data_IF_720331045495
#
_entry.id   IF_720331045495
#
_cell.length_a   1.000
_cell.length_b   1.000
_cell.length_c   1.000
_cell.angle_alpha   90.00
_cell.angle_beta   90.00
_cell.angle_gamma   90.00
#
_symmetry.space_group_name_H-M   'P 1'
#
loop_
_entity.id
_entity.type
_entity.pdbx_description
1 polymer ?
#
# COMPACT_ATOMS: atom_id res chain seq x y z
N UNK A 1 59.25 -61.89 42.46
CA UNK A 1 59.72 -60.50 42.58
C UNK A 1 59.46 -59.53 41.56
N UNK A 2 58.88 -58.02 42.04
CA UNK A 2 58.44 -57.06 41.60
C UNK A 2 57.86 -56.26 40.50
N UNK A 3 57.05 -55.54 39.82
CA UNK A 3 55.91 -54.69 39.84
C UNK A 3 55.73 -53.80 38.51
N UNK A 4 54.37 -53.45 38.88
CA UNK A 4 54.24 -51.94 38.22
C UNK A 4 53.82 -51.93 36.68
N UNK A 5 53.44 -51.14 36.22
CA UNK A 5 51.80 -50.45 35.99
C UNK A 5 51.90 -49.78 34.72
N UNK A 6 50.63 -49.56 34.31
CA UNK A 6 48.77 -49.25 33.77
C UNK A 6 49.18 -47.71 33.17
N UNK A 7 47.85 -47.59 32.46
CA UNK A 7 46.97 -46.20 31.79
C UNK A 7 47.49 -46.48 30.45
N UNK A 8 46.45 -46.27 29.74
CA UNK A 8 44.99 -45.90 28.89
C UNK A 8 45.23 -44.54 29.34
N UNK A 9 44.84 -43.82 28.31
CA UNK A 9 44.58 -42.17 27.48
C UNK A 9 43.59 -41.92 26.20
N UNK A 10 42.27 -41.59 26.80
CA UNK A 10 41.18 -42.22 26.36
C UNK A 10 40.75 -40.68 25.12
N UNK A 11 40.43 -40.68 24.42
CA UNK A 11 40.07 -39.33 23.42
C UNK A 11 39.35 -38.59 23.93
N UNK A 12 39.31 -37.58 23.93
CA UNK A 12 38.05 -36.14 23.92
C UNK A 12 38.44 -35.16 22.73
N UNK A 13 37.59 -35.47 22.09
CA UNK A 13 36.62 -34.54 20.66
C UNK A 13 35.69 -33.62 21.34
N UNK A 14 35.68 -32.19 21.74
CA UNK A 14 34.92 -31.54 21.95
C UNK A 14 33.69 -30.95 20.23
N UNK A 15 32.86 -32.42 20.29
CA UNK A 15 31.92 -31.38 19.06
C UNK A 15 31.18 -30.28 19.50
N UNK A 16 31.14 -28.98 18.92
CA UNK A 16 30.04 -27.91 18.76
C UNK A 16 29.03 -28.12 18.12
N UNK A 17 28.06 -28.05 19.48
CA UNK A 17 26.67 -28.14 18.93
C UNK A 17 25.82 -26.72 18.74
N UNK A 18 26.19 -26.45 17.55
CA UNK A 18 25.19 -25.37 17.19
C UNK A 18 24.11 -25.88 16.58
N UNK A 19 23.22 -25.62 17.40
CA UNK A 19 21.91 -25.82 17.06
C UNK A 19 21.23 -24.72 15.98
N UNK A 20 20.62 -24.89 14.39
CA UNK A 20 19.71 -23.97 14.20
C UNK A 20 18.88 -23.32 15.05
N UNK A 21 18.85 -21.84 15.35
CA UNK A 21 17.61 -21.21 15.52
C UNK A 21 16.86 -21.79 14.46
N UNK A 22 15.27 -22.47 15.74
CA UNK A 22 14.36 -22.76 14.72
C UNK A 22 13.23 -21.49 14.84
N UNK A 23 14.00 -21.02 13.16
CA UNK A 23 12.81 -19.87 12.95
C UNK A 23 11.15 -20.09 12.82
N UNK A 24 10.47 -20.07 13.44
CA UNK A 24 8.80 -20.56 14.23
C UNK A 24 8.30 -20.45 12.71
N UNK A 25 8.04 -21.42 12.23
CA UNK A 25 7.63 -21.20 11.07
C UNK A 25 5.64 -21.05 11.00
N UNK A 26 5.40 -20.25 10.05
CA UNK A 26 4.00 -19.48 10.28
C UNK A 26 3.02 -20.60 9.91
N UNK A 27 2.04 -20.29 10.57
CA UNK A 27 0.86 -21.29 10.18
C UNK A 27 0.22 -21.35 8.64
N UNK A 28 0.47 -22.64 7.90
CA UNK A 28 0.19 -22.35 6.79
C UNK A 28 -1.38 -22.63 6.61
N UNK A 29 -1.97 -20.76 6.75
CA UNK A 29 -3.25 -20.76 6.58
C UNK A 29 -3.05 -19.65 5.32
N UNK A 30 -4.44 -19.99 4.85
CA UNK A 30 -5.17 -18.43 4.31
C UNK A 30 -5.71 -17.53 4.85
N UNK A 31 -5.69 -16.20 4.54
CA UNK A 31 -6.04 -15.20 5.22
C UNK A 31 -6.53 -14.67 4.09
N UNK A 32 -8.27 -14.33 4.36
CA UNK A 32 -8.91 -13.17 3.30
C UNK A 32 -8.81 -11.61 3.97
N UNK A 33 -8.32 -10.81 2.90
CA UNK A 33 -7.88 -9.42 3.41
C UNK A 33 -9.10 -9.36 2.60
N UNK A 34 -9.98 -7.71 3.38
CA UNK A 34 -11.13 -7.10 2.76
C UNK A 34 -10.79 -5.40 3.30
N UNK A 35 -11.21 -4.75 1.97
CA UNK A 35 -10.95 -3.32 2.23
C UNK A 35 -11.92 -2.64 2.00
N UNK A 36 -12.15 -1.31 2.65
CA UNK A 36 -13.17 -0.59 2.45
C UNK A 36 -13.23 0.78 2.39
N UNK A 37 -13.22 1.28 1.93
CA UNK A 37 -13.95 2.90 2.13
C UNK A 37 -15.38 3.57 2.93
N UNK A 38 -15.69 4.43 3.83
CA UNK A 38 -16.45 4.52 4.12
C UNK A 38 -16.04 5.84 4.24
N UNK A 39 -17.69 6.43 4.37
CA UNK A 39 -17.54 8.11 4.65
C UNK A 39 -17.43 8.01 6.83
N UNK A 40 -16.33 8.88 6.77
CA UNK A 40 -16.65 9.58 8.39
C UNK A 40 -17.63 9.78 8.93
N UNK A 41 -18.08 9.71 10.13
CA UNK A 41 -19.54 10.23 10.73
C UNK A 41 -19.28 11.53 11.14
N UNK A 42 -19.37 12.50 10.57
CA UNK A 42 -19.11 13.96 11.05
C UNK A 42 -20.09 14.37 11.86
N UNK A 43 -19.85 15.39 12.37
CA UNK A 43 -20.42 16.05 13.16
C UNK A 43 -21.77 16.94 12.98
N UNK A 44 -21.53 16.88 11.91
CA UNK A 44 -22.98 17.84 10.70
C UNK A 44 -23.90 17.37 9.94
N UNK A 45 -24.26 18.16 9.13
CA UNK A 45 -25.43 17.82 8.19
C UNK A 45 -24.94 17.90 6.86
N UNK A 46 -24.33 17.53 5.55
CA UNK A 46 -24.00 17.62 4.55
C UNK A 46 -25.46 17.27 3.72
N UNK A 47 -26.15 17.94 2.95
CA UNK A 47 -27.09 17.43 1.70
C UNK A 47 -26.79 18.47 0.51
N UNK A 48 -25.76 16.92 -0.11
CA UNK A 48 -25.48 16.93 -1.58
C UNK A 48 -26.74 16.56 -2.39
N UNK A 49 -26.90 17.34 -3.23
CA UNK A 49 -27.36 17.16 -4.88
C UNK A 49 -26.84 15.90 -5.69
N UNK A 50 -25.46 15.78 -5.62
CA UNK A 50 -24.28 15.16 -6.20
C UNK A 50 -23.52 14.41 -5.38
N UNK A 51 -23.13 13.29 -5.50
CA UNK A 51 -22.13 12.78 -4.57
C UNK A 51 -20.69 13.21 -4.94
N UNK A 52 -19.75 13.54 -4.58
CA UNK A 52 -18.77 14.57 -4.93
C UNK A 52 -17.68 13.26 -5.39
N UNK A 53 -17.52 12.22 -4.99
CA UNK A 53 -16.58 11.39 -5.44
C UNK A 53 -17.31 9.84 -4.65
N UNK A 54 -17.71 8.98 -6.35
CA UNK A 54 -17.88 7.58 -5.15
C UNK A 54 -17.09 6.70 -4.52
N UNK A 55 -17.65 6.01 -3.54
CA UNK A 55 -16.81 4.94 -2.44
C UNK A 55 -16.36 4.30 -3.57
N UNK A 56 -15.12 3.98 -3.19
CA UNK A 56 -14.30 2.45 -3.87
C UNK A 56 -14.98 1.31 -3.15
N UNK A 57 -15.40 0.49 -4.29
CA UNK A 57 -16.13 -0.68 -4.10
C UNK A 57 -15.35 -1.46 -2.90
N UNK A 58 -15.96 -2.27 -2.14
CA UNK A 58 -15.23 -3.24 -1.00
C UNK A 58 -14.45 -4.35 -2.03
N UNK A 59 -12.94 -4.05 -2.11
CA UNK A 59 -11.87 -5.45 -2.21
C UNK A 59 -11.44 -6.39 -1.74
N UNK A 60 -11.71 -7.36 -2.44
CA UNK A 60 -11.26 -8.68 -1.22
C UNK A 60 -10.31 -9.28 -1.74
N UNK A 61 -9.09 -9.80 -1.22
CA UNK A 61 -7.96 -10.45 -1.80
C UNK A 61 -7.85 -11.70 -0.64
N UNK A 62 -7.40 -13.02 -1.12
CA UNK A 62 -7.09 -14.25 -0.84
C UNK A 62 -5.57 -14.23 -0.76
N UNK A 63 -4.77 -14.27 0.18
CA UNK A 63 -3.93 -14.28 0.40
C UNK A 63 -2.95 -15.40 1.38
N UNK A 64 -1.97 -16.24 1.33
CA UNK A 64 -1.30 -17.31 2.36
C UNK A 64 -1.10 -16.30 3.31
N UNK A 65 -0.70 -16.77 4.56
CA UNK A 65 -0.12 -16.36 5.86
C UNK A 65 1.41 -16.26 5.50
N UNK A 66 1.81 -14.54 5.81
CA UNK A 66 2.91 -14.11 5.54
C UNK A 66 3.30 -13.62 4.32
N UNK A 67 2.60 -13.88 3.12
CA UNK A 67 2.83 -13.81 1.79
C UNK A 67 2.34 -12.16 1.38
N UNK A 68 2.79 -11.37 0.23
CA UNK A 68 2.21 -10.21 -0.03
C UNK A 68 0.89 -10.03 -0.81
N UNK A 69 0.09 -9.47 -0.49
CA UNK A 69 -1.02 -9.00 -1.58
C UNK A 69 -0.76 -7.52 -1.81
N UNK A 70 -0.99 -7.35 -3.09
CA UNK A 70 -1.55 -5.69 -3.93
C UNK A 70 -2.47 -5.86 -4.40
N UNK A 71 -3.15 -4.39 -3.83
CA UNK A 71 -4.47 -3.85 -4.49
C UNK A 71 -4.44 -2.89 -5.13
N UNK A 72 -4.59 -2.08 -5.86
CA UNK A 72 -4.80 -1.07 -6.32
C UNK A 72 -5.70 -0.69 -7.77
N UNK A 73 -5.68 0.74 -8.01
CA UNK A 73 -6.13 1.90 -9.40
C UNK A 73 -5.14 2.01 -9.87
N UNK A 74 -4.23 1.77 -11.26
CA UNK A 74 -3.47 2.37 -11.87
C UNK A 74 -4.33 3.09 -13.07
N UNK A 75 -3.54 4.64 -13.62
CA UNK A 75 -4.39 4.38 -14.64
C UNK A 75 -3.15 5.00 -15.60
N UNK A 76 -2.77 4.94 -17.00
CA UNK A 76 -1.43 5.43 -17.81
C UNK A 76 -2.07 6.69 -19.05
N UNK A 77 -2.19 7.77 -18.52
CA UNK A 77 -2.60 8.36 -19.55
C UNK A 77 -1.43 8.91 -20.52
N UNK A 78 -1.59 8.79 -21.78
CA UNK A 78 -0.54 9.05 -23.10
C UNK A 78 -0.92 10.85 -23.62
N UNK A 79 0.09 11.66 -23.01
CA UNK A 79 0.49 12.95 -23.87
C UNK A 79 1.09 13.24 -24.94
N UNK A 80 0.61 13.69 -25.77
CA UNK A 80 1.65 14.14 -27.43
C UNK A 80 2.11 15.34 -26.63
N UNK A 81 3.30 15.65 -27.10
CA UNK A 81 4.04 16.55 -26.85
C UNK A 81 4.90 17.03 -27.79
N UNK A 82 5.33 18.60 -28.40
CA UNK A 82 5.56 19.03 -29.22
C UNK A 82 7.42 19.62 -28.77
N UNK A 83 8.59 18.61 -29.12
CA UNK A 83 10.05 18.85 -28.76
C UNK A 83 10.52 20.09 -29.74
N UNK A 84 10.17 19.98 -30.95
CA UNK A 84 10.65 20.87 -31.99
C UNK A 84 9.60 21.46 -33.26
N UNK A 85 10.44 22.83 -33.10
CA UNK A 85 8.91 23.18 -34.86
C UNK A 85 10.32 23.47 -35.43
N UNK A 86 10.39 22.76 -36.36
CA UNK A 86 11.21 23.21 -37.63
C UNK A 86 10.45 24.58 -38.46
N UNK A 87 11.32 25.34 -38.55
CA UNK A 87 10.87 26.79 -39.44
C UNK A 87 11.02 26.43 -40.87
N UNK A 88 10.44 26.62 -41.59
CA UNK A 88 10.36 26.91 -43.41
C UNK A 88 11.81 27.26 -43.77
N UNK A 89 12.63 26.89 -44.05
CA UNK A 89 13.60 27.15 -44.99
C UNK A 89 14.03 27.07 -46.19
N UNK A 90 14.69 27.69 -46.87
CA UNK A 90 15.30 28.09 -48.82
C UNK A 90 15.03 26.33 -48.93
N UNK A 91 15.15 25.40 -48.86
CA UNK A 91 15.41 23.77 -49.34
C UNK A 91 14.91 23.34 -48.44
N UNK A 92 13.96 23.66 -47.37
CA UNK A 92 13.68 22.58 -45.78
C UNK A 92 11.83 22.94 -45.77
N UNK A 93 10.83 22.12 -45.58
CA UNK A 93 9.28 22.13 -45.34
C UNK A 93 9.24 22.42 -44.02
N UNK A 94 8.37 23.47 -43.02
CA UNK A 94 8.27 23.32 -41.86
C UNK A 94 7.94 22.27 -41.45
N UNK A 95 8.27 21.73 -40.05
CA UNK A 95 8.14 20.08 -39.23
C UNK A 95 7.83 20.44 -37.87
N UNK A 96 7.28 19.50 -37.32
CA UNK A 96 7.11 19.57 -36.19
C UNK A 96 7.39 17.82 -35.40
N UNK A 97 8.06 17.78 -34.54
CA UNK A 97 8.79 16.73 -34.09
C UNK A 97 8.08 16.65 -32.68
N UNK A 98 6.75 15.32 -32.57
CA UNK A 98 6.25 15.02 -32.04
C UNK A 98 6.89 13.89 -30.64
N UNK A 99 7.12 14.29 -29.24
CA UNK A 99 7.11 12.88 -28.58
C UNK A 99 6.19 12.51 -27.45
N UNK A 100 5.56 11.10 -27.53
CA UNK A 100 4.64 10.83 -26.49
C UNK A 100 5.29 10.44 -24.91
N UNK A 101 4.46 11.05 -23.84
CA UNK A 101 4.96 10.98 -22.61
C UNK A 101 3.69 10.01 -21.97
N UNK A 102 4.06 9.37 -21.30
CA UNK A 102 3.30 8.42 -20.24
C UNK A 102 3.28 8.81 -18.89
N UNK A 103 2.51 9.97 -18.21
CA UNK A 103 1.85 10.77 -17.27
C UNK A 103 1.16 8.71 -16.43
N UNK A 104 1.61 8.03 -15.12
CA UNK A 104 1.15 7.23 -14.54
C UNK A 104 0.65 8.19 -13.06
N UNK A 105 -0.86 7.52 -13.41
CA UNK A 105 -1.65 8.27 -11.79
C UNK A 105 -2.56 6.99 -11.14
N UNK A 106 -2.53 6.65 -9.62
CA UNK A 106 -3.22 5.62 -9.59
C UNK A 106 -2.52 5.52 -7.46
N UNK A 107 -3.25 4.66 -6.82
CA UNK A 107 -3.50 4.07 -6.14
C UNK A 107 -2.97 2.19 -6.07
N UNK A 108 -1.81 2.17 -5.33
CA UNK A 108 -1.98 0.71 -4.75
C UNK A 108 -1.14 0.84 -3.55
N UNK A 109 -2.15 -0.57 -2.87
CA UNK A 109 -1.92 -0.53 -1.21
C UNK A 109 -1.37 -2.21 -1.36
N UNK A 110 -0.29 -2.20 -0.80
CA UNK A 110 0.41 -3.91 -0.56
C UNK A 110 0.24 -3.88 1.05
N UNK A 111 -0.69 -5.24 1.32
CA UNK A 111 -0.51 -5.43 2.68
C UNK A 111 0.30 -7.12 2.67
N UNK A 112 0.80 -7.23 4.05
CA UNK A 112 1.22 -8.63 4.76
C UNK A 112 0.78 -9.24 5.69
N UNK A 113 -0.63 -9.97 5.69
CA UNK A 113 -0.91 -10.58 7.15
C UNK A 113 0.42 -11.95 7.16
N UNK A 114 0.53 -11.31 8.67
CA UNK A 114 1.12 -12.59 9.74
C UNK A 114 -0.05 -12.25 10.78
N UNK A 115 -0.22 -13.63 11.18
CA UNK A 115 -0.77 -14.59 11.85
C UNK A 115 0.41 -15.66 12.55
N UNK A 116 0.17 -15.60 14.18
CA UNK A 116 0.88 -16.53 14.54
C UNK A 116 0.12 -17.71 15.38
N UNK A 117 -0.65 -16.97 16.12
CA UNK A 117 -1.25 -17.44 16.92
C UNK A 117 -3.02 -16.81 17.24
N UNK A 118 -3.66 -17.21 18.06
CA UNK A 118 -4.91 -15.88 18.59
C UNK A 118 -6.01 -15.45 17.93
N UNK A 119 -6.55 -14.25 18.14
CA UNK A 119 -7.64 -13.55 17.78
C UNK A 119 -6.78 -12.08 16.92
N UNK A 120 -5.62 -12.12 16.47
CA UNK A 120 -5.39 -10.69 15.69
C UNK A 120 -3.90 -11.32 14.97
N UNK A 121 -4.26 -10.09 13.61
CA UNK A 121 -3.29 -10.69 12.68
C UNK A 121 -2.25 -9.68 12.66
N UNK A 122 -1.31 -9.08 12.49
CA UNK A 122 -0.39 -8.24 12.32
C UNK A 122 -0.40 -7.71 10.84
N UNK A 123 -0.70 -6.98 10.54
CA UNK A 123 -0.67 -6.36 9.07
C UNK A 123 0.47 -5.59 8.52
N UNK A 124 1.50 -5.63 7.98
CA UNK A 124 2.77 -4.66 7.23
C UNK A 124 1.88 -4.25 5.94
N UNK A 125 1.51 -3.12 6.20
CA UNK A 125 0.53 -2.17 5.05
C UNK A 125 1.90 -1.11 4.39
N UNK A 126 1.55 -1.31 2.87
CA UNK A 126 2.49 -0.52 2.44
C UNK A 126 1.41 0.21 1.09
N UNK A 127 1.47 1.72 1.42
CA UNK A 127 0.45 2.30 0.08
C UNK A 127 1.61 3.45 -0.77
N UNK A 128 1.14 3.48 -2.08
CA UNK A 128 2.03 4.02 -2.69
C UNK A 128 1.22 4.74 -3.97
N UNK A 129 0.75 6.26 -4.13
CA UNK A 129 0.38 7.24 -4.68
C UNK A 129 0.81 7.78 -5.70
N UNK A 130 0.61 7.53 -6.59
CA UNK A 130 0.83 8.26 -7.85
C UNK A 130 -0.06 9.84 -8.42
N UNK A 131 -0.09 10.58 -8.50
CA UNK A 131 -0.39 11.98 -8.79
C UNK A 131 0.14 12.49 -9.97
N UNK A 132 -1.10 13.28 -10.97
CA UNK A 132 -0.75 14.25 -11.72
C UNK A 132 -1.19 15.24 -11.81
N UNK A 133 -0.17 16.29 -11.12
CA UNK A 133 -0.75 17.60 -11.39
C UNK A 133 -1.05 18.42 -12.23
N UNK A 134 -1.71 18.75 -12.91
CA UNK A 134 -1.31 20.21 -14.30
C UNK A 134 -0.59 21.60 -13.80
N UNK A 135 -0.03 22.00 -14.19
CA UNK A 135 0.57 23.36 -13.28
C UNK A 135 0.28 24.32 -14.17
N UNK A 136 -0.60 25.57 -13.68
CA UNK A 136 -1.16 26.91 -14.72
C UNK A 136 0.25 27.16 -15.16
N UNK A 137 0.15 27.35 -16.52
CA UNK A 137 1.79 28.28 -17.01
C UNK A 137 2.98 26.98 -17.35
N UNK A 138 3.13 25.95 -16.57
CA UNK A 138 3.70 25.08 -17.23
C UNK A 138 3.27 23.78 -18.15
N UNK A 139 4.78 23.71 -19.10
CA UNK A 139 3.82 23.25 -20.31
C UNK A 139 3.82 21.49 -20.00
N UNK A 140 4.69 20.97 -19.19
CA UNK A 140 4.10 19.38 -18.45
C UNK A 140 3.51 19.31 -16.89
N UNK A 141 3.03 18.68 -17.48
CA UNK A 141 2.45 18.42 -15.81
C UNK A 141 3.36 17.51 -14.78
N UNK A 142 3.33 17.74 -13.35
CA UNK A 142 4.04 17.41 -12.34
C UNK A 142 3.92 16.08 -11.93
N UNK A 143 4.33 14.99 -12.19
CA UNK A 143 4.28 13.79 -11.41
C UNK A 143 4.50 13.98 -10.11
N UNK A 144 3.50 13.76 -8.71
CA UNK A 144 3.96 13.59 -7.60
C UNK A 144 3.70 12.20 -7.04
N UNK A 145 4.89 11.79 -6.50
CA UNK A 145 4.48 10.50 -5.81
C UNK A 145 4.42 10.51 -3.92
N UNK A 146 4.02 9.65 -3.49
CA UNK A 146 3.61 9.64 -2.16
C UNK A 146 3.71 7.90 -1.77
N UNK A 147 4.54 7.85 -0.42
CA UNK A 147 4.63 6.21 0.08
C UNK A 147 4.22 6.65 1.72
N UNK A 148 3.55 5.72 1.90
CA UNK A 148 3.51 5.49 3.63
C UNK A 148 3.79 3.61 3.88
N UNK A 149 4.46 3.63 4.74
CA UNK A 149 4.41 1.92 5.42
C UNK A 149 4.42 2.08 6.61
N UNK A 150 3.27 1.10 7.36
CA UNK A 150 2.68 1.11 8.38
C UNK A 150 2.38 -0.06 9.00
N UNK A 151 2.46 -0.56 10.77
CA UNK A 151 2.28 -1.80 10.65
C UNK A 151 0.94 -1.46 11.54
N UNK A 152 -0.41 -2.85 11.55
CA UNK A 152 -1.33 -2.39 12.06
C UNK A 152 -1.89 -4.22 12.45
N UNK A 153 -2.31 -4.18 14.12
CA UNK A 153 -2.59 -5.07 14.93
C UNK A 153 -4.40 -5.47 14.11
N UNK A 154 -4.85 -6.15 13.54
CA UNK A 154 -5.91 -5.97 13.13
C UNK A 154 -6.81 -7.45 13.90
N UNK A 155 -7.61 -7.36 14.61
CA UNK A 155 -8.59 -8.08 15.37
C UNK A 155 -9.28 -8.79 14.27
N UNK A 156 -9.16 -10.32 14.08
CA UNK A 156 -9.80 -11.53 13.18
C UNK A 156 -11.48 -11.31 13.23
N UNK A 157 -11.79 -10.92 12.27
CA UNK A 157 -13.10 -10.59 11.57
C UNK A 157 -13.44 -9.25 12.24
N UNK A 158 -12.86 -8.60 12.40
CA UNK A 158 -13.48 -7.12 12.55
C UNK A 158 -12.65 -6.24 11.43
N UNK A 159 -13.46 -4.79 11.86
CA UNK A 159 -12.70 -4.00 10.91
C UNK A 159 -11.78 -3.03 11.84
N UNK A 160 -10.91 -2.42 11.29
CA UNK A 160 -9.60 -1.29 11.63
C UNK A 160 -9.65 -0.46 10.82
N UNK A 161 -9.17 0.30 11.31
CA UNK A 161 -9.03 1.89 10.50
C UNK A 161 -7.27 2.16 10.46
N UNK A 162 -7.45 2.10 8.77
CA UNK A 162 -6.04 1.90 8.68
C UNK A 162 -5.71 3.26 8.22
N UNK A 163 -6.59 4.64 7.77
CA UNK A 163 -6.33 5.73 7.33
C UNK A 163 -7.45 6.96 7.57
N UNK A 164 -7.63 8.15 7.84
CA UNK A 164 -8.59 8.99 7.71
C UNK A 164 -7.91 9.97 6.05
N UNK A 165 -9.09 10.05 5.56
CA UNK A 165 -8.99 11.17 4.75
C UNK A 165 -9.59 12.22 4.52
N UNK A 166 -10.16 13.47 3.86
CA UNK A 166 -10.47 14.83 3.66
C UNK A 166 -10.69 15.82 5.10
N UNK A 167 -11.45 16.66 5.16
CA UNK A 167 -11.63 18.07 6.00
C UNK A 167 -12.38 17.66 6.92
N UNK A 168 -12.43 18.04 8.01
CA UNK A 168 -13.07 17.51 9.02
C UNK A 168 -14.32 19.18 9.09
N UNK A 169 -15.76 19.07 8.84
CA UNK A 169 -16.49 20.25 9.01
C UNK A 169 -16.52 21.07 9.94
N UNK A 170 -16.13 22.19 9.85
CA UNK A 170 -16.26 22.80 11.02
C UNK A 170 -17.32 23.60 11.72
N UNK A 171 -18.03 23.60 13.27
CA UNK A 171 -19.07 23.20 13.38
C UNK A 171 -19.64 24.50 13.38
N UNK A 172 -20.74 24.82 13.02
CA UNK A 172 -21.70 26.08 12.69
C UNK A 172 -21.02 27.17 11.56
N UNK A 173 -20.31 26.14 10.51
CA UNK A 173 -20.12 26.84 9.13
C UNK A 173 -20.75 26.47 8.11
N UNK A 174 -21.44 26.89 7.48
CA UNK A 174 -22.03 26.49 6.37
C UNK A 174 -21.36 26.71 5.03
N UNK A 175 -20.92 25.73 4.44
CA UNK A 175 -20.11 25.89 3.12
C UNK A 175 -20.63 25.01 2.12
N UNK A 176 -20.49 25.29 1.01
CA UNK A 176 -21.18 25.09 -0.36
C UNK A 176 -19.81 24.02 -0.98
N UNK A 177 -19.34 23.99 -0.89
CA UNK A 177 -17.79 23.23 -0.88
C UNK A 177 -17.54 22.23 -0.12
N UNK A 178 -18.12 21.98 1.18
CA UNK A 178 -17.43 21.27 2.29
C UNK A 178 -17.84 19.51 1.52
N UNK A 179 -18.98 19.36 0.66
CA UNK A 179 -19.65 17.83 0.18
C UNK A 179 -17.99 17.30 -0.61
N UNK A 180 -17.37 18.15 -1.64
CA UNK A 180 -15.72 17.86 -1.98
C UNK A 180 -14.93 17.20 -1.26
N UNK A 181 -14.78 17.29 -0.25
CA UNK A 181 -14.03 17.30 1.03
C UNK A 181 -14.10 16.24 1.84
N UNK A 182 -15.41 15.57 2.19
CA UNK A 182 -16.18 14.83 3.37
C UNK A 182 -15.24 14.21 3.94
N UNK A 183 -15.04 14.22 4.94
CA UNK A 183 -13.81 13.40 5.75
C UNK A 183 -14.27 11.46 5.08
N UNK A 184 -13.28 10.69 5.32
CA UNK A 184 -13.30 9.45 4.75
C UNK A 184 -12.54 8.38 5.18
N UNK A 185 -13.04 7.56 5.78
CA UNK A 185 -12.10 6.12 6.75
C UNK A 185 -11.75 4.91 5.62
N UNK A 186 -10.59 4.98 5.75
CA UNK A 186 -9.94 3.90 4.66
C UNK A 186 -10.10 2.09 6.16
N UNK A 187 -10.85 1.19 5.70
CA UNK A 187 -10.78 0.27 6.85
C UNK A 187 -10.49 -1.10 6.05
N UNK A 188 -9.51 -1.84 6.98
CA UNK A 188 -9.09 -3.29 6.91
C UNK A 188 -10.10 -4.27 7.69
N UNK A 189 -10.65 -5.33 7.58
CA UNK A 189 -10.72 -6.21 8.01
C UNK A 189 -10.26 -7.53 7.53
N UNK A 190 -9.29 -8.51 8.43
CA UNK A 190 -8.58 -9.98 8.33
C UNK A 190 -9.66 -11.11 9.21
N UNK A 191 -9.46 -11.55 7.50
CA UNK A 191 -10.25 -13.18 8.19
C UNK A 191 -9.60 -14.31 7.71
N UNK A 192 -9.76 -15.17 9.29
CA UNK A 192 -8.67 -16.52 8.12
C UNK A 192 -9.69 -17.22 7.94
N UNK A 193 -8.96 -18.00 6.67
CA UNK A 193 -10.19 -19.05 5.81
C UNK A 193 -9.66 -20.43 6.43
N UNK A 194 -10.66 -21.63 6.44
CA UNK A 194 -10.11 -22.98 6.77
C UNK A 194 -8.91 -23.59 5.90
#
# INVERSE_FOLDING_TARGET
MMASALLSGLCLSLTWLAGPANAQALPARNVLLELRQIDAVAAGYSVSTKPAVPLQPPQQVQVRNGDVARVGQTSAQPQTWIKEVQAEGQNSGAGVKQELIWFQSGQTLQMRPVWTAGRQAEVEVQWLGENVNQQPGKELPAQQTGQLRTTVLAPLGQWVTLAKSGTEPERGVYRSDAASQAPRLLQLRVTLLP
#
